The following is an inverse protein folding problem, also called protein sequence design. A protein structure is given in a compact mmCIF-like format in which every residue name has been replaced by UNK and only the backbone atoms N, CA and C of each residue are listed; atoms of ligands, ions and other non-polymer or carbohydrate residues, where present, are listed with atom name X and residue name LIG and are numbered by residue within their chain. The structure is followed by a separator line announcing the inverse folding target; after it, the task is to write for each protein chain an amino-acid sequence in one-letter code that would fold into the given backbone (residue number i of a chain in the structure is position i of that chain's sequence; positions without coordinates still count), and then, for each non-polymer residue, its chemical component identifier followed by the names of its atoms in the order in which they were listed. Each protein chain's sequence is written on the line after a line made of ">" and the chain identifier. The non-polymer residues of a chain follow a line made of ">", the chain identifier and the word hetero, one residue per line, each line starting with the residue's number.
data_IF_929890583328
#
_entry.id   IF_929890583328
#
_cell.length_a   1.000
_cell.length_b   1.000
_cell.length_c   1.000
_cell.angle_alpha   90.00
_cell.angle_beta   90.00
_cell.angle_gamma   90.00
#
_symmetry.space_group_name_H-M   'P 1'
#
loop_
_entity.id
_entity.type
_entity.pdbx_description
1 polymer ?
#
# COMPACT_ATOMS: atom_id res chain seq x y z
N UNK A 1 15.37 1.42 13.44
CA UNK A 1 14.74 2.21 15.06
C UNK A 1 13.00 1.33 14.76
N UNK A 2 12.30 1.20 15.30
CA UNK A 2 11.20 0.60 15.52
C UNK A 2 10.47 0.81 16.65
N UNK A 3 9.30 1.07 16.56
CA UNK A 3 8.21 1.80 17.74
C UNK A 3 9.41 2.88 18.46
N UNK A 4 9.38 4.15 17.82
CA UNK A 4 10.10 5.14 18.02
C UNK A 4 11.31 4.81 18.84
N UNK A 5 11.95 3.08 19.26
CA UNK A 5 13.11 2.77 19.78
C UNK A 5 14.62 2.28 19.24
N UNK A 6 15.53 2.39 19.32
CA UNK A 6 16.65 2.07 18.56
C UNK A 6 16.33 0.20 18.91
N UNK A 7 16.92 -0.10 17.69
CA UNK A 7 17.05 -1.78 17.18
C UNK A 7 18.24 -2.67 17.33
N UNK A 8 18.83 -1.68 17.09
CA UNK A 8 20.54 -1.87 16.51
C UNK A 8 20.93 -1.26 15.07
N UNK A 9 21.96 -1.58 14.93
CA UNK A 9 22.83 -0.88 13.61
C UNK A 9 23.89 -2.39 13.39
N UNK A 10 23.13 -2.69 11.63
CA UNK A 10 23.69 -4.05 10.92
C UNK A 10 24.67 -3.81 9.95
N UNK A 11 25.34 -4.21 9.32
CA UNK A 11 26.04 -4.11 8.45
C UNK A 11 25.24 -5.01 7.16
N UNK A 12 24.98 -3.96 5.88
CA UNK A 12 24.38 -4.72 5.22
C UNK A 12 24.77 -5.87 4.40
N UNK A 13 26.01 -6.36 4.14
CA UNK A 13 26.44 -7.32 3.56
C UNK A 13 26.24 -8.72 4.68
N UNK A 14 26.08 -8.69 6.10
CA UNK A 14 25.65 -9.22 6.92
C UNK A 14 24.44 -10.24 7.00
N UNK A 15 23.67 -9.18 6.63
CA UNK A 15 21.60 -8.80 7.54
C UNK A 15 21.09 -9.84 6.16
N UNK A 16 20.69 -10.92 6.79
CA UNK A 16 20.14 -11.54 5.97
C UNK A 16 18.50 -11.11 5.52
N UNK A 17 18.18 -11.31 3.93
CA UNK A 17 16.12 -11.11 4.70
C UNK A 17 15.38 -10.91 5.23
N UNK A 18 15.98 -12.10 5.94
CA UNK A 18 14.67 -12.89 6.97
C UNK A 18 15.07 -12.41 7.88
N UNK A 19 16.01 -12.05 8.23
CA UNK A 19 16.26 -11.30 9.63
C UNK A 19 16.38 -9.44 9.73
N UNK A 20 16.07 -9.47 8.61
CA UNK A 20 15.74 -7.98 8.82
C UNK A 20 14.73 -7.93 8.56
N UNK A 21 13.69 -9.01 8.39
CA UNK A 21 12.01 -8.78 8.66
C UNK A 21 11.77 -9.05 9.69
N UNK A 22 12.26 -9.60 10.55
CA UNK A 22 11.80 -10.51 11.76
C UNK A 22 12.03 -9.11 12.71
N UNK A 23 13.23 -8.06 12.41
CA UNK A 23 13.70 -7.19 13.25
C UNK A 23 12.75 -5.91 12.94
N UNK A 24 12.39 -5.78 11.53
CA UNK A 24 11.31 -5.14 11.49
C UNK A 24 10.12 -5.23 12.23
N UNK A 25 9.68 -6.46 11.67
CA UNK A 25 8.20 -7.06 12.31
C UNK A 25 8.33 -7.17 13.83
N UNK A 26 9.17 -7.44 14.69
CA UNK A 26 9.41 -7.99 15.60
C UNK A 26 8.97 -9.26 16.27
N UNK A 27 8.97 -9.76 15.35
CA UNK A 27 8.77 -11.29 15.78
C UNK A 27 9.63 -12.37 14.55
N UNK A 28 9.86 -12.94 15.37
CA UNK A 28 10.55 -14.48 14.24
C UNK A 28 9.49 -14.65 12.95
N UNK A 29 9.72 -14.37 11.61
CA UNK A 29 9.27 -14.73 10.95
C UNK A 29 10.24 -15.67 9.97
N UNK A 30 9.44 -17.05 9.77
CA UNK A 30 10.11 -18.33 9.12
C UNK A 30 9.99 -17.79 7.52
N UNK A 31 10.76 -18.97 6.61
CA UNK A 31 10.63 -18.86 5.44
C UNK A 31 9.15 -19.32 4.88
N UNK A 32 8.42 -18.73 4.06
CA UNK A 32 7.52 -18.93 3.56
C UNK A 32 5.85 -18.09 4.76
N UNK A 33 6.25 -17.82 5.58
CA UNK A 33 5.15 -17.09 6.55
C UNK A 33 4.92 -15.69 5.71
N UNK A 34 5.55 -14.99 4.90
CA UNK A 34 5.63 -14.08 4.08
C UNK A 34 4.34 -13.99 2.97
N UNK A 35 3.20 -15.02 3.49
CA UNK A 35 2.06 -14.72 2.78
C UNK A 35 0.97 -13.37 2.96
N UNK A 36 1.00 -13.38 1.70
CA UNK A 36 -0.65 -11.84 2.19
C UNK A 36 -1.88 -12.42 3.21
N UNK A 37 -2.01 -11.99 4.38
CA UNK A 37 -2.86 -12.32 5.00
C UNK A 37 -4.42 -11.57 4.51
N UNK A 38 -4.42 -11.21 3.01
CA UNK A 38 -5.31 -11.35 2.31
C UNK A 38 -6.15 -12.83 2.11
N UNK A 39 -7.26 -13.00 2.44
CA UNK A 39 -7.86 -13.88 2.49
C UNK A 39 -8.26 -13.94 0.71
N UNK A 40 -7.64 -14.55 -0.10
CA UNK A 40 -7.78 -14.19 -1.54
C UNK A 40 -9.41 -15.50 -1.75
N UNK A 41 -10.18 -16.05 -0.93
CA UNK A 41 -10.85 -17.01 -1.14
C UNK A 41 -12.34 -16.42 -1.28
N UNK A 42 -12.19 -14.95 -0.50
CA UNK A 42 -13.58 -14.54 -0.45
C UNK A 42 -13.82 -13.31 -1.67
N UNK A 43 -14.87 -14.05 -2.51
CA UNK A 43 -15.35 -12.98 -3.76
C UNK A 43 -15.39 -11.57 -3.33
N UNK A 44 -14.57 -10.36 -3.31
CA UNK A 44 -14.85 -8.92 -3.39
C UNK A 44 -15.27 -8.32 -4.62
N UNK A 45 -17.32 -8.85 -4.13
CA UNK A 45 -17.85 -8.46 -5.86
C UNK A 45 -18.71 -7.09 -5.39
N UNK A 46 -18.68 -6.76 -3.76
CA UNK A 46 -19.63 -5.61 -4.14
C UNK A 46 -18.47 -4.21 -4.47
N UNK A 47 -18.97 -3.64 -5.34
CA UNK A 47 -18.14 -2.41 -5.98
C UNK A 47 -18.27 -0.93 -4.26
N UNK A 48 -17.52 -0.49 -3.78
CA UNK A 48 -17.60 0.43 -2.45
C UNK A 48 -17.05 2.36 -2.90
N UNK A 49 -16.42 1.84 -4.56
CA UNK A 49 -16.08 3.23 -4.43
C UNK A 49 -15.79 3.20 -6.18
N UNK A 50 -17.02 4.09 -6.58
CA UNK A 50 -16.65 3.98 -8.36
C UNK A 50 -16.49 5.30 -8.89
N UNK A 51 -15.77 5.52 -9.98
CA UNK A 51 -15.11 6.54 -10.11
C UNK A 51 -15.71 6.86 -11.99
N UNK A 52 -16.35 7.57 -12.45
CA UNK A 52 -16.77 7.78 -13.92
C UNK A 52 -16.09 9.00 -14.13
N UNK A 53 -15.34 9.16 -15.49
CA UNK A 53 -14.61 10.36 -15.80
C UNK A 53 -14.04 11.32 -14.79
N UNK A 54 -13.43 11.08 -14.00
CA UNK A 54 -12.93 12.17 -12.74
C UNK A 54 -11.82 12.55 -13.24
N UNK A 55 -12.33 14.20 -13.43
CA UNK A 55 -11.07 14.88 -13.81
C UNK A 55 -10.64 16.16 -12.69
N UNK A 56 -9.37 16.39 -12.11
CA UNK A 56 -8.96 17.32 -11.58
C UNK A 56 -8.11 18.41 -12.51
N UNK A 57 -8.23 19.91 -12.37
CA UNK A 57 -7.27 19.99 -13.26
C UNK A 57 -6.17 20.02 -13.21
N UNK A 58 -4.99 19.92 -14.41
CA UNK A 58 -3.28 19.44 -14.32
C UNK A 58 -3.04 18.58 -13.36
N UNK A 59 -3.80 17.70 -12.73
CA UNK A 59 -3.45 16.78 -11.78
C UNK A 59 -4.27 15.01 -12.66
N UNK A 60 -5.66 15.08 -12.10
CA UNK A 60 -5.85 13.74 -13.06
C UNK A 60 -6.74 13.78 -14.05
N UNK A 61 -6.68 13.25 -15.00
CA UNK A 61 -7.80 12.93 -16.57
C UNK A 61 -8.11 11.76 -16.47
N UNK A 62 -9.59 12.24 -16.89
CA UNK A 62 -10.54 10.59 -17.02
C UNK A 62 -10.19 9.59 -16.05
N UNK A 63 -10.19 9.91 -15.02
CA UNK A 63 -10.30 8.74 -13.89
C UNK A 63 -11.28 7.87 -14.02
N UNK A 64 -11.55 6.66 -14.82
CA UNK A 64 -12.26 5.61 -14.51
C UNK A 64 -11.69 4.36 -13.95
N UNK A 65 -12.32 3.66 -12.66
CA UNK A 65 -11.61 2.97 -11.24
C UNK A 65 -13.12 2.55 -10.45
N UNK A 66 -12.98 0.96 -10.30
CA UNK A 66 -13.39 0.37 -9.46
C UNK A 66 -12.56 0.16 -8.02
N UNK A 67 -13.32 0.91 -7.06
CA UNK A 67 -12.99 0.11 -5.70
C UNK A 67 -13.37 -0.92 -4.78
N UNK A 68 -12.96 -2.34 -4.60
CA UNK A 68 -13.95 -2.88 -4.03
C UNK A 68 -14.18 -3.02 -2.64
N UNK A 69 -15.13 -3.86 -1.91
CA UNK A 69 -15.29 -3.99 -0.02
C UNK A 69 -14.06 -4.66 0.12
N UNK A 70 -13.53 -4.13 1.31
CA UNK A 70 -11.99 -4.57 1.49
C UNK A 70 -10.74 -4.50 1.05
N UNK A 71 -10.60 -3.71 -0.38
CA UNK A 71 -9.69 -3.79 -1.36
C UNK A 71 -8.59 -2.92 -0.50
N UNK A 72 -7.61 -3.08 -0.69
CA UNK A 72 -6.32 -1.98 -0.10
C UNK A 72 -5.66 -1.72 -1.57
N UNK A 73 -6.46 -0.99 -2.25
CA UNK A 73 -5.01 0.53 -3.39
C UNK A 73 -4.07 0.98 -3.45
N UNK A 74 -3.22 0.92 -4.23
CA UNK A 74 -1.86 1.53 -3.58
C UNK A 74 -1.96 2.30 -5.10
N UNK A 75 -2.23 3.51 -5.05
CA UNK A 75 -1.47 4.39 -6.04
C UNK A 75 0.45 4.94 -6.75
N UNK A 76 0.99 3.89 -7.86
CA UNK A 76 2.04 4.22 -8.12
C UNK A 76 2.63 5.28 -9.35
N UNK A 77 3.65 5.51 -9.39
CA UNK A 77 3.56 6.49 -10.59
C UNK A 77 4.93 7.61 -10.75
N UNK A 78 5.25 8.32 -11.69
CA UNK A 78 6.67 9.50 -11.24
C UNK A 78 6.24 10.47 -10.14
N UNK A 79 7.10 11.49 -10.08
CA UNK A 79 6.83 12.60 -9.27
C UNK A 79 5.78 13.40 -9.77
N UNK A 80 4.61 13.84 -9.54
CA UNK A 80 3.97 14.76 -10.17
C UNK A 80 2.83 13.74 -11.05
N UNK A 81 2.94 12.72 -11.20
CA UNK A 81 1.90 12.20 -11.61
C UNK A 81 0.47 12.02 -10.97
N UNK A 82 0.50 12.84 -9.91
CA UNK A 82 -1.24 12.93 -9.09
C UNK A 82 -1.60 12.15 -8.43
N UNK A 83 -1.36 10.75 -7.77
CA UNK A 83 -1.07 10.18 -6.49
C UNK A 83 -1.66 10.38 -5.69
N UNK A 84 -1.54 11.30 -5.05
CA UNK A 84 -1.75 12.48 -3.92
C UNK A 84 -3.24 13.28 -4.34
N UNK A 85 -3.23 13.29 -5.16
CA UNK A 85 -4.26 13.99 -5.87
C UNK A 85 -5.49 13.12 -6.27
N UNK A 86 -5.52 11.89 -6.79
CA UNK A 86 -6.19 11.29 -6.79
C UNK A 86 -6.97 10.56 -5.41
N UNK A 87 -6.06 10.44 -4.34
CA UNK A 87 -6.22 9.93 -3.02
C UNK A 87 -7.09 11.12 -2.68
N UNK A 88 -6.71 12.44 -2.29
CA UNK A 88 -7.46 13.51 -1.65
C UNK A 88 -8.96 13.67 -2.66
N UNK A 89 -9.08 13.13 -3.70
CA UNK A 89 -10.45 13.41 -4.07
C UNK A 89 -11.17 11.84 -4.15
N UNK A 90 -10.63 10.82 -3.86
CA UNK A 90 -11.98 9.91 -3.48
C UNK A 90 -12.10 10.13 -1.54
N UNK A 91 -11.37 11.16 -0.74
CA UNK A 91 -11.47 11.51 0.41
C UNK A 91 -12.41 12.64 0.17
N UNK A 92 -12.76 13.35 -0.59
CA UNK A 92 -13.33 14.52 -0.63
C UNK A 92 -13.17 15.70 -0.03
N UNK A 93 -11.59 15.79 0.31
CA UNK A 93 -11.00 16.96 0.85
C UNK A 93 -10.17 17.94 0.12
N UNK A 94 -10.84 17.88 -1.26
CA UNK A 94 -10.02 18.87 -2.28
C UNK A 94 -11.23 20.35 -1.72
#
# INVERSE_FOLDING_TARGET
>A
MRDGTYIGEYEIANLKKIELLSKMMGKEIKEGQIESNVDKSIPRSNIFIETEHVTVPGKVKDLNMDIKEGEVVGFAGLLGSGRSKIAETLFGTM
#
